data_IF_569212414202
#
_entry.id   IF_569212414202
#
_cell.length_a   1.000
_cell.length_b   1.000
_cell.length_c   1.000
_cell.angle_alpha   90.00
_cell.angle_beta   90.00
_cell.angle_gamma   90.00
#
_symmetry.space_group_name_H-M   'P 1'
#
loop_
_entity.id
_entity.type
_entity.pdbx_description
1 polymer ?
#
# COMPACT_ATOMS: atom_id res chain seq x y z
N UNK A 1 6.48 -13.68 7.31
CA UNK A 1 6.45 -13.08 5.78
C UNK A 1 5.53 -12.53 5.43
N UNK A 2 5.51 -11.40 5.34
CA UNK A 2 4.78 -9.64 5.06
C UNK A 2 4.83 -9.85 3.77
N UNK A 3 3.62 -10.01 2.70
CA UNK A 3 3.52 -9.28 1.85
C UNK A 3 2.93 -8.29 1.27
N UNK A 4 3.04 -7.20 0.15
CA UNK A 4 2.74 -5.90 0.08
C UNK A 4 1.19 -6.27 -1.35
N UNK A 5 0.08 -5.84 -1.61
CA UNK A 5 -0.25 -6.18 -2.67
C UNK A 5 -0.91 -4.35 -2.81
N UNK A 6 -0.74 -4.13 -3.87
CA UNK A 6 -1.25 -2.70 -4.68
C UNK A 6 -2.28 -3.10 -6.22
N UNK A 7 -3.23 -2.41 -6.00
CA UNK A 7 -3.93 -2.98 -6.59
C UNK A 7 -4.27 -0.99 -7.40
N UNK A 8 -3.99 -1.29 -9.20
CA UNK A 8 -4.15 -0.08 -9.71
C UNK A 8 -6.41 -0.50 -9.82
N UNK A 9 -6.68 0.29 -9.93
CA UNK A 9 -8.22 0.32 -10.46
C UNK A 9 -8.86 1.71 -11.02
N UNK A 10 -9.03 1.50 -12.18
CA UNK A 10 -9.21 2.23 -13.50
C UNK A 10 -10.75 1.66 -13.83
N UNK A 11 -11.77 3.07 -13.34
CA UNK A 11 -12.89 3.16 -13.12
C UNK A 11 -13.55 4.27 -14.17
N UNK A 12 -13.39 4.46 -15.57
CA UNK A 12 -13.60 5.37 -15.99
C UNK A 12 -14.83 6.25 -16.52
N UNK A 13 -15.93 5.69 -16.31
CA UNK A 13 -17.69 5.85 -15.75
C UNK A 13 -17.79 6.35 -14.72
N UNK A 14 -16.85 5.86 -13.65
CA UNK A 14 -17.65 6.21 -12.28
C UNK A 14 -17.87 7.77 -11.78
N UNK A 15 -18.10 8.18 -11.58
CA UNK A 15 -18.44 9.50 -11.02
C UNK A 15 -17.57 9.86 -9.72
N UNK A 16 -17.28 11.36 -9.53
CA UNK A 16 -16.47 11.32 -8.36
C UNK A 16 -17.09 11.12 -6.70
N UNK A 17 -18.69 10.94 -6.86
CA UNK A 17 -19.51 10.49 -5.29
C UNK A 17 -19.20 9.10 -5.47
N UNK A 18 -19.58 8.04 -6.85
CA UNK A 18 -18.82 6.72 -6.62
C UNK A 18 -17.41 6.49 -6.46
N UNK A 19 -16.78 7.26 -6.89
CA UNK A 19 -14.97 6.99 -6.44
C UNK A 19 -15.05 7.29 -4.82
N UNK A 20 -15.39 8.22 -4.28
CA UNK A 20 -15.47 8.66 -2.75
C UNK A 20 -15.84 7.73 -1.87
N UNK A 21 -17.11 6.77 -2.71
CA UNK A 21 -17.79 5.75 -1.42
C UNK A 21 -17.06 4.62 -1.79
N UNK A 22 -16.27 4.44 -2.91
CA UNK A 22 -15.34 3.32 -3.18
C UNK A 22 -13.97 3.71 -2.37
N UNK A 23 -13.50 4.36 -2.31
CA UNK A 23 -12.78 5.17 -1.63
C UNK A 23 -12.65 4.80 0.12
N UNK A 24 -13.53 5.27 0.20
CA UNK A 24 -14.44 4.69 1.90
C UNK A 24 -14.64 3.30 2.28
N UNK A 25 -15.18 2.48 1.37
CA UNK A 25 -15.30 1.16 1.01
C UNK A 25 -14.33 0.51 0.95
N UNK A 26 -12.93 1.05 0.55
CA UNK A 26 -12.03 0.38 0.49
C UNK A 26 -11.11 0.42 1.94
N UNK A 27 -10.56 1.62 2.42
CA UNK A 27 -10.47 2.30 2.98
C UNK A 27 -11.45 1.37 5.04
N UNK A 28 -12.02 1.25 4.92
CA UNK A 28 -12.88 -0.03 5.90
C UNK A 28 -12.38 -1.45 5.50
N UNK A 29 -11.94 -1.47 4.92
CA UNK A 29 -11.23 -3.51 4.86
C UNK A 29 -9.71 -3.25 4.75
N UNK A 30 -9.60 -2.49 5.07
CA UNK A 30 -7.83 -2.15 5.51
C UNK A 30 -6.71 -1.76 4.20
N UNK A 31 -7.40 -1.03 3.04
CA UNK A 31 -6.15 -0.82 2.34
C UNK A 31 -6.22 1.05 2.32
N UNK A 32 -5.43 0.79 1.75
CA UNK A 32 -4.40 2.57 1.83
C UNK A 32 -4.60 3.29 0.29
N UNK A 33 -4.91 4.22 0.20
CA UNK A 33 -4.83 4.75 -1.10
C UNK A 33 -3.39 5.18 -1.02
N UNK A 34 -2.66 5.20 -2.39
CA UNK A 34 -1.78 5.55 -2.66
C UNK A 34 -1.86 5.95 -3.86
N UNK A 35 -2.88 7.07 -4.49
CA UNK A 35 -2.40 7.62 -5.83
C UNK A 35 -4.06 7.64 -6.23
N UNK A 36 -4.58 8.44 -7.02
CA UNK A 36 -6.28 8.97 -7.86
C UNK A 36 -6.25 7.25 -7.72
N UNK A 37 -6.09 5.91 -8.00
CA UNK A 37 -6.91 4.81 -8.46
C UNK A 37 -5.93 3.90 -8.37
N UNK A 38 -5.14 3.74 -7.20
CA UNK A 38 -3.56 2.77 -6.36
C UNK A 38 -4.52 3.14 -4.91
N UNK A 39 -4.48 1.57 -4.80
CA UNK A 39 -4.78 0.80 -3.13
C UNK A 39 -3.81 0.01 -2.89
N UNK A 40 -3.30 0.20 -1.71
CA UNK A 40 -2.24 -1.11 -0.83
C UNK A 40 -2.61 -1.54 0.34
N UNK A 41 -2.18 -2.58 0.40
CA UNK A 41 -2.47 -3.72 1.45
C UNK A 41 -1.32 -3.88 2.13
N UNK A 42 -1.38 -4.57 3.45
CA UNK A 42 -0.04 -5.75 3.45
C UNK A 42 -0.57 -6.74 4.08
N UNK A 43 -0.16 -7.82 3.76
CA UNK A 43 -0.75 -9.17 4.56
C UNK A 43 0.31 -10.11 5.20
N UNK A 44 -0.30 -10.23 6.34
CA UNK A 44 0.53 -10.73 7.54
C UNK A 44 0.48 -12.55 7.53
N UNK A 45 1.54 -13.39 7.23
CA UNK A 45 1.67 -14.63 6.93
C UNK A 45 0.45 -15.15 6.23
N UNK A 46 0.33 -14.80 5.00
CA UNK A 46 -0.17 -15.65 3.87
C UNK A 46 0.21 -17.13 3.35
N UNK A 47 -0.47 -17.75 3.70
CA UNK A 47 -0.18 -19.27 3.25
C UNK A 47 0.28 -19.30 1.71
N UNK A 48 -0.09 -18.82 0.70
CA UNK A 48 -0.31 -18.62 -0.62
C UNK A 48 -0.50 -17.21 -1.14
N UNK A 49 0.06 -16.70 -2.45
CA UNK A 49 -0.17 -15.81 -3.45
C UNK A 49 -1.33 -15.79 -3.77
N UNK A 50 -2.11 -17.11 -3.74
CA UNK A 50 -3.71 -17.33 -4.49
C UNK A 50 -4.29 -16.99 -3.64
N UNK A 51 -3.68 -17.27 -2.49
CA UNK A 51 -4.99 -16.98 -1.17
C UNK A 51 -5.06 -15.18 -1.03
N UNK A 52 -3.84 -14.45 -1.04
CA UNK A 52 -4.07 -12.97 -1.39
C UNK A 52 -4.80 -12.55 -2.53
N UNK A 53 -4.53 -13.20 -3.91
CA UNK A 53 -5.29 -12.66 -4.90
C UNK A 53 -6.30 -12.80 -4.62
N UNK A 54 -7.14 -14.14 -3.83
CA UNK A 54 -8.70 -14.48 -4.17
C UNK A 54 -9.15 -13.46 -2.77
N UNK A 55 -8.28 -13.22 -1.96
CA UNK A 55 -8.45 -12.10 -0.84
C UNK A 55 -8.73 -10.19 -1.87
N UNK A 56 -8.04 -10.18 -2.14
CA UNK A 56 -7.85 -8.89 -3.29
C UNK A 56 -9.03 -9.07 -4.03
N UNK A 57 -8.97 -9.79 -4.82
CA UNK A 57 -10.43 -9.92 -5.74
C UNK A 57 -11.82 -9.37 -5.05
N UNK A 58 -11.80 -10.44 -3.71
CA UNK A 58 -13.17 -10.34 -2.99
C UNK A 58 -13.37 -8.81 -2.34
N UNK A 59 -12.28 -8.35 -1.96
CA UNK A 59 -12.00 -6.70 -1.32
C UNK A 59 -12.87 -5.89 -2.46
N UNK A 60 -12.28 -5.27 -3.63
CA UNK A 60 -11.90 -4.89 -4.60
C UNK A 60 -13.40 -5.58 -5.05
N UNK A 61 -14.14 -6.46 -5.16
CA UNK A 61 -15.14 -6.34 -5.83
C UNK A 61 -16.74 -5.73 -5.09
N UNK A 62 -15.92 -6.43 -3.69
CA UNK A 62 -17.30 -5.76 -2.43
C UNK A 62 -17.30 -4.68 -2.69
N UNK A 63 -16.25 -3.49 -2.91
CA UNK A 63 -15.74 -2.57 -2.96
C UNK A 63 -16.43 -1.85 -4.14
N UNK A 64 -16.32 -2.48 -4.91
CA UNK A 64 -16.99 -1.88 -6.20
C UNK A 64 -18.43 -1.96 -6.42
N UNK A 65 -18.97 -2.98 -5.63
CA UNK A 65 -20.52 -3.15 -5.67
C UNK A 65 -20.88 -2.21 -4.60
N UNK A 66 -20.54 -1.66 -3.68
CA UNK A 66 -20.48 -0.97 -2.66
C UNK A 66 -20.99 0.62 -3.42
N UNK A 67 -19.94 1.04 -4.39
CA UNK A 67 -19.64 1.91 -4.85
C UNK A 67 -20.90 2.32 -5.99
N UNK A 68 -21.47 1.20 -6.15
CA UNK A 68 -22.45 1.19 -7.74
C UNK A 68 -21.72 1.11 -8.67
N UNK A 69 -20.62 1.38 -9.21
CA UNK A 69 -19.59 1.11 -10.22
C UNK A 69 -20.19 -0.46 -10.49
N UNK A 70 -20.23 -0.49 -12.14
CA UNK A 70 -20.95 -1.26 -13.42
C UNK A 70 -19.42 -1.62 -14.09
N UNK A 71 -18.59 -1.11 -14.33
CA UNK A 71 -17.59 -1.05 -14.71
C UNK A 71 -16.24 -1.16 -14.26
N UNK A 72 -15.01 -1.85 -14.49
CA UNK A 72 -13.84 -1.51 -13.96
C UNK A 72 -13.02 -2.49 -14.66
N UNK A 73 -11.28 -2.07 -14.20
CA UNK A 73 -10.73 -2.47 -15.01
C UNK A 73 -9.30 -2.89 -13.64
N UNK A 74 -9.04 -3.49 -12.83
CA UNK A 74 -7.91 -3.85 -12.29
C UNK A 74 -6.89 -4.63 -12.17
N UNK A 75 -5.79 -4.27 -11.79
CA UNK A 75 -4.11 -5.38 -11.85
C UNK A 75 -4.13 -5.10 -10.27
N UNK A 76 -3.57 -6.39 -10.29
CA UNK A 76 -2.73 -6.35 -8.62
C UNK A 76 -1.25 -6.95 -8.85
N UNK A 77 -0.80 -5.90 -8.01
CA UNK A 77 0.94 -6.39 -7.87
C UNK A 77 1.03 -7.25 -6.84
N UNK A 78 1.68 -8.30 -6.51
CA UNK A 78 2.26 -8.47 -5.15
C UNK A 78 3.43 -8.68 -5.00
N UNK A 79 4.15 -8.29 -3.94
CA UNK A 79 5.54 -7.74 -3.54
C UNK A 79 5.78 -8.46 -2.23
N UNK A 80 7.00 -9.25 -1.88
CA UNK A 80 7.60 -9.59 -0.95
C UNK A 80 7.42 -8.07 -0.11
N UNK A 81 7.13 -8.19 0.53
CA UNK A 81 7.50 -6.85 1.84
C UNK A 81 9.23 -7.15 1.88
N UNK A 82 10.17 -6.06 1.33
CA UNK A 82 11.52 -6.51 1.98
C UNK A 82 11.02 -5.91 3.62
N UNK A 83 11.47 -6.59 4.03
CA UNK A 83 11.86 -6.11 5.36
C UNK A 83 12.79 -5.02 5.59
N UNK A 84 11.85 -3.95 6.09
CA UNK A 84 12.77 -2.77 5.82
C UNK A 84 14.14 -2.81 6.19
N UNK A 85 15.36 -3.21 5.55
CA UNK A 85 16.88 -3.58 5.67
C UNK A 85 17.13 -2.03 6.81
N UNK A 86 17.31 -2.14 7.66
CA UNK A 86 17.62 -1.06 8.81
C UNK A 86 18.73 0.01 7.95
N UNK A 87 18.09 1.33 7.04
CA UNK A 87 19.90 2.42 6.99
C UNK A 87 19.59 2.53 8.26
N UNK A 88 20.16 1.94 9.12
CA UNK A 88 21.35 2.37 10.08
C UNK A 88 21.82 3.65 9.22
N UNK A 89 21.58 5.09 9.60
CA UNK A 89 22.25 6.02 10.15
C UNK A 89 23.02 6.01 10.97
N UNK A 90 24.31 5.76 10.64
CA UNK A 90 26.00 5.90 11.08
C UNK A 90 26.28 7.21 10.63
N UNK A 91 25.57 8.16 11.62
CA UNK A 91 25.84 9.62 11.58
C UNK A 91 27.00 9.38 13.03
N UNK A 92 28.04 8.65 11.90
CA UNK A 92 29.48 9.35 12.88
C UNK A 92 30.54 10.45 13.09
N UNK A 93 29.58 9.83 14.78
CA UNK A 93 30.14 11.07 16.02
C UNK A 93 31.26 11.03 15.74
N UNK A 94 32.69 11.70 14.63
CA UNK A 94 34.06 11.89 15.18
C UNK A 94 33.88 12.93 15.75
N UNK A 95 33.60 13.22 17.24
CA UNK A 95 34.42 14.11 18.13
C UNK A 95 36.14 13.80 17.81
N UNK A 96 36.48 15.25 17.49
CA UNK A 96 37.64 15.47 17.91
C UNK A 96 37.83 17.07 18.03
N UNK A 97 37.84 17.36 19.40
CA UNK A 97 38.11 17.94 20.01
C UNK A 97 39.92 18.69 20.22
N UNK A 98 40.03 19.88 19.18
CA UNK A 98 41.05 20.15 19.17
C UNK A 98 41.28 21.50 19.75
N UNK A 99 41.36 21.12 21.34
CA UNK A 99 42.28 21.78 22.34
C UNK A 99 42.98 23.20 21.36
N UNK A 100 42.76 24.24 21.20
CA UNK A 100 43.80 25.52 21.26
C UNK A 100 44.27 25.92 22.85
N UNK A 101 45.03 24.94 23.11
CA UNK A 101 45.57 25.48 24.28
C UNK A 101 47.51 26.23 23.81
N UNK A 102 47.63 27.42 24.23
CA UNK A 102 48.53 28.60 24.54
C UNK A 102 50.14 28.11 23.61
N UNK A 103 50.33 28.80 23.20
CA UNK A 103 51.85 29.61 23.55
C UNK A 103 51.84 30.13 22.46
#
# INVERSE_FOLDING_TARGET
MWIDALVMLSTPEASDFERRVLDAAMERRGWEKSGSEAYKASFTNPQSDEQIVQQVEQDVRASIYVAGITSFDSVCLLSDALSSGEMSSELENQDSDLNLGAF
#
